data_IF_935903242800
#
_entry.id   IF_935903242800
#
_cell.length_a   1.000
_cell.length_b   1.000
_cell.length_c   1.000
_cell.angle_alpha   90.00
_cell.angle_beta   90.00
_cell.angle_gamma   90.00
#
_symmetry.space_group_name_H-M   'P 1'
#
loop_
_entity.id
_entity.type
_entity.pdbx_description
1 polymer ?
2 water ?
#
# COMPACT_ATOMS: atom_id res chain seq x y z
N UNK A 8 1.06 5.54 -16.46
CA UNK A 8 0.67 6.76 -15.78
C UNK A 8 -0.44 7.44 -16.55
N UNK A 9 -0.56 7.06 -17.82
CA UNK A 9 -1.44 7.72 -18.77
C UNK A 9 -2.85 7.91 -18.22
N UNK A 10 -3.53 6.82 -17.88
CA UNK A 10 -4.88 6.96 -17.37
C UNK A 10 -4.89 7.72 -16.05
N UNK A 11 -3.91 7.44 -15.18
CA UNK A 11 -3.81 8.16 -13.92
C UNK A 11 -3.68 9.65 -14.16
N UNK A 12 -2.72 10.04 -15.01
CA UNK A 12 -2.51 11.46 -15.28
C UNK A 12 -3.70 12.03 -16.04
N UNK A 13 -4.26 11.25 -16.96
CA UNK A 13 -5.46 11.67 -17.70
C UNK A 13 -6.55 12.13 -16.75
N UNK A 14 -6.86 11.33 -15.72
CA UNK A 14 -7.86 11.73 -14.74
C UNK A 14 -7.43 12.91 -13.90
N UNK A 15 -6.11 13.08 -13.68
CA UNK A 15 -5.63 14.26 -12.96
C UNK A 15 -5.87 15.54 -13.74
N UNK A 16 -5.66 15.49 -15.07
CA UNK A 16 -5.69 16.63 -15.98
C UNK A 16 -4.85 17.79 -15.45
N UNK A 17 -3.52 17.64 -15.42
CA UNK A 17 -2.67 18.73 -14.92
C UNK A 17 -2.70 19.91 -15.88
N UNK A 18 -2.93 21.09 -15.33
CA UNK A 18 -2.98 22.34 -16.07
C UNK A 18 -1.82 23.23 -15.66
N UNK A 19 -1.46 24.16 -16.53
CA UNK A 19 -0.40 25.11 -16.21
C UNK A 19 -0.74 25.87 -14.94
N UNK A 20 0.26 26.10 -14.10
CA UNK A 20 0.09 26.85 -12.87
C UNK A 20 -0.45 26.07 -11.67
N UNK A 21 -0.67 24.76 -11.80
CA UNK A 21 -1.31 24.02 -10.73
C UNK A 21 -0.28 23.38 -9.79
N UNK A 22 -0.77 22.91 -8.63
CA UNK A 22 0.06 22.31 -7.58
C UNK A 22 -0.47 20.91 -7.29
N UNK A 23 0.45 19.95 -7.10
CA UNK A 23 0.09 18.53 -6.96
C UNK A 23 0.78 17.88 -5.77
N UNK A 24 0.15 16.83 -5.24
CA UNK A 24 0.76 15.94 -4.26
C UNK A 24 0.73 14.52 -4.81
N UNK A 25 1.90 13.95 -5.07
CA UNK A 25 2.03 12.55 -5.42
C UNK A 25 2.42 11.82 -4.14
N UNK A 26 1.46 11.13 -3.51
CA UNK A 26 1.76 10.52 -2.21
C UNK A 26 2.46 9.18 -2.31
N UNK A 27 2.65 8.68 -3.53
CA UNK A 27 3.18 7.35 -3.79
C UNK A 27 4.16 7.41 -4.96
N UNK A 28 5.16 8.30 -4.83
CA UNK A 28 6.06 8.59 -5.94
C UNK A 28 6.61 7.31 -6.57
N UNK A 29 7.08 6.38 -5.74
CA UNK A 29 7.48 5.07 -6.23
C UNK A 29 8.66 5.18 -7.18
N UNK A 30 8.50 4.61 -8.37
CA UNK A 30 9.54 4.72 -9.39
C UNK A 30 9.51 6.05 -10.12
N UNK A 31 8.52 6.89 -9.89
CA UNK A 31 8.45 8.20 -10.51
C UNK A 31 7.57 8.29 -11.73
N UNK A 32 6.97 7.18 -12.18
CA UNK A 32 6.27 7.17 -13.46
C UNK A 32 5.19 8.24 -13.57
N UNK A 33 4.32 8.32 -12.57
CA UNK A 33 3.21 9.28 -12.69
C UNK A 33 3.72 10.71 -12.60
N UNK A 34 4.63 10.99 -11.66
CA UNK A 34 5.15 12.34 -11.54
C UNK A 34 5.82 12.78 -12.85
N UNK A 35 6.62 11.89 -13.44
CA UNK A 35 7.27 12.21 -14.72
C UNK A 35 6.22 12.45 -15.81
N UNK A 36 5.19 11.60 -15.87
CA UNK A 36 4.16 11.79 -16.90
C UNK A 36 3.45 13.11 -16.70
N UNK A 37 3.22 13.51 -15.44
CA UNK A 37 2.63 14.82 -15.19
C UNK A 37 3.54 15.92 -15.73
N UNK A 38 4.85 15.82 -15.46
CA UNK A 38 5.80 16.81 -15.95
C UNK A 38 5.88 16.85 -17.47
N UNK A 39 5.72 15.70 -18.14
CA UNK A 39 5.69 15.70 -19.60
C UNK A 39 4.49 16.48 -20.13
N UNK A 40 3.34 16.41 -19.45
CA UNK A 40 2.16 17.10 -19.94
C UNK A 40 2.18 18.59 -19.60
N UNK A 41 2.75 18.96 -18.45
CA UNK A 41 2.73 20.36 -18.03
C UNK A 41 3.92 20.58 -17.10
N UNK A 42 4.94 21.28 -17.60
CA UNK A 42 6.13 21.54 -16.83
C UNK A 42 5.96 22.68 -15.84
N UNK A 43 4.95 23.54 -16.04
CA UNK A 43 4.79 24.73 -15.20
C UNK A 43 3.86 24.39 -14.02
N UNK A 44 4.37 23.54 -13.14
CA UNK A 44 3.63 23.09 -11.97
C UNK A 44 4.57 23.05 -10.76
N UNK A 45 3.98 22.87 -9.59
CA UNK A 45 4.72 22.48 -8.40
C UNK A 45 4.18 21.13 -7.95
N UNK A 46 5.06 20.21 -7.61
CA UNK A 46 4.65 18.87 -7.22
C UNK A 46 5.43 18.45 -5.98
N UNK A 47 4.72 18.06 -4.93
CA UNK A 47 5.34 17.44 -3.78
C UNK A 47 5.33 15.93 -3.99
N UNK A 48 6.52 15.32 -3.94
CA UNK A 48 6.72 13.92 -4.32
C UNK A 48 7.09 13.11 -3.09
N UNK A 49 6.11 12.37 -2.56
CA UNK A 49 6.23 11.68 -1.27
C UNK A 49 6.32 10.17 -1.45
N UNK A 50 7.14 9.53 -0.62
CA UNK A 50 7.09 8.07 -0.51
C UNK A 50 7.63 7.66 0.83
N UNK A 51 7.12 6.55 1.39
CA UNK A 51 7.71 6.05 2.62
C UNK A 51 8.95 5.20 2.37
N UNK A 52 9.23 4.84 1.12
CA UNK A 52 10.39 4.00 0.80
C UNK A 52 11.61 4.87 0.53
N UNK A 53 12.68 4.76 1.32
CA UNK A 53 13.92 5.53 1.03
C UNK A 53 14.39 5.42 -0.42
N UNK A 54 14.28 4.23 -1.02
CA UNK A 54 14.70 4.02 -2.40
C UNK A 54 13.90 4.90 -3.35
N UNK A 55 12.58 4.94 -3.18
CA UNK A 55 11.76 5.80 -4.03
C UNK A 55 12.03 7.26 -3.72
N UNK A 56 12.21 7.57 -2.43
CA UNK A 56 12.45 8.95 -2.06
C UNK A 56 13.75 9.46 -2.69
N UNK A 57 14.78 8.61 -2.76
CA UNK A 57 16.03 9.02 -3.40
C UNK A 57 15.85 9.27 -4.89
N UNK A 58 14.95 8.51 -5.54
CA UNK A 58 14.64 8.80 -6.94
C UNK A 58 13.93 10.14 -7.08
N UNK A 59 13.05 10.47 -6.11
CA UNK A 59 12.38 11.77 -6.18
C UNK A 59 13.37 12.92 -5.97
N UNK A 60 14.33 12.73 -5.06
CA UNK A 60 15.39 13.72 -4.88
C UNK A 60 16.19 13.91 -6.16
N UNK A 61 16.58 12.81 -6.82
CA UNK A 61 17.29 12.91 -8.09
C UNK A 61 16.48 13.69 -9.10
N UNK A 62 15.19 13.38 -9.21
CA UNK A 62 14.32 14.08 -10.15
C UNK A 62 14.31 15.57 -9.84
N UNK A 63 14.31 15.92 -8.56
CA UNK A 63 14.26 17.32 -8.18
C UNK A 63 15.51 18.08 -8.61
N UNK A 64 16.61 17.38 -8.93
CA UNK A 64 17.79 18.04 -9.48
C UNK A 64 17.56 18.46 -10.93
N UNK A 65 16.83 17.65 -11.71
CA UNK A 65 16.53 18.00 -13.09
C UNK A 65 15.36 18.97 -13.17
N UNK A 66 14.47 18.97 -12.18
CA UNK A 66 13.30 19.85 -12.13
C UNK A 66 13.29 20.58 -10.79
N UNK A 67 14.27 21.46 -10.55
CA UNK A 67 14.36 22.11 -9.22
C UNK A 67 13.25 23.10 -8.95
N UNK A 68 12.71 23.74 -9.99
CA UNK A 68 11.58 24.66 -9.80
C UNK A 68 10.33 23.92 -9.36
N UNK A 69 10.10 22.72 -9.88
CA UNK A 69 8.81 22.05 -9.69
C UNK A 69 8.80 21.07 -8.53
N UNK A 70 9.83 20.20 -8.41
CA UNK A 70 9.73 18.99 -7.60
C UNK A 70 10.20 19.26 -6.18
N UNK A 71 9.45 18.74 -5.20
CA UNK A 71 9.85 18.80 -3.79
C UNK A 71 9.72 17.39 -3.21
N UNK A 72 10.84 16.70 -3.06
CA UNK A 72 10.86 15.33 -2.58
C UNK A 72 10.69 15.28 -1.07
N UNK A 73 9.89 14.32 -0.59
CA UNK A 73 9.65 14.12 0.84
C UNK A 73 9.68 12.64 1.16
N UNK A 74 10.25 12.30 2.31
CA UNK A 74 10.32 10.93 2.80
C UNK A 74 9.37 10.80 3.99
N UNK A 75 8.38 9.93 3.84
CA UNK A 75 7.41 9.78 4.90
C UNK A 75 6.24 8.89 4.52
N UNK A 76 5.65 8.32 5.55
CA UNK A 76 4.44 7.53 5.45
C UNK A 76 3.23 8.44 5.26
N UNK A 77 2.13 7.82 4.81
CA UNK A 77 0.87 8.56 4.71
C UNK A 77 0.55 9.25 6.03
N UNK A 78 0.80 8.57 7.16
CA UNK A 78 0.45 9.15 8.46
C UNK A 78 1.38 10.29 8.84
N UNK A 79 2.52 10.43 8.16
CA UNK A 79 3.42 11.54 8.40
C UNK A 79 3.24 12.67 7.41
N UNK A 80 2.38 12.51 6.40
CA UNK A 80 2.30 13.48 5.31
C UNK A 80 1.86 14.86 5.83
N UNK A 81 0.87 14.90 6.72
CA UNK A 81 0.35 16.19 7.15
C UNK A 81 1.43 17.02 7.84
N UNK A 82 2.18 16.40 8.77
CA UNK A 82 3.22 17.14 9.47
C UNK A 82 4.31 17.60 8.52
N UNK A 83 4.66 16.77 7.52
CA UNK A 83 5.65 17.19 6.53
C UNK A 83 5.15 18.36 5.70
N UNK A 84 3.87 18.33 5.32
CA UNK A 84 3.33 19.43 4.54
C UNK A 84 3.27 20.70 5.38
N UNK A 85 2.88 20.57 6.65
CA UNK A 85 2.84 21.73 7.53
C UNK A 85 4.23 22.35 7.70
N UNK A 86 5.24 21.51 7.97
CA UNK A 86 6.61 22.00 8.11
C UNK A 86 7.13 22.64 6.83
N UNK A 87 6.65 22.20 5.67
CA UNK A 87 7.04 22.82 4.41
C UNK A 87 6.24 24.08 4.08
N UNK A 88 5.34 24.51 4.96
CA UNK A 88 4.54 25.69 4.71
C UNK A 88 3.29 25.47 3.89
N UNK A 89 2.98 24.23 3.50
CA UNK A 89 1.80 23.97 2.68
C UNK A 89 0.56 24.03 3.57
N UNK A 90 -0.41 24.83 3.16
CA UNK A 90 -1.68 25.13 3.82
C UNK A 90 -2.74 24.14 3.38
N UNK A 91 -3.75 23.89 4.21
CA UNK A 91 -4.89 23.09 3.75
C UNK A 91 -5.54 23.74 2.54
N UNK A 92 -6.32 22.95 1.81
CA UNK A 92 -7.05 23.51 0.67
C UNK A 92 -6.17 24.06 -0.43
N UNK A 93 -5.01 23.47 -0.65
CA UNK A 93 -4.01 24.00 -1.59
C UNK A 93 -3.97 23.25 -2.91
N UNK A 94 -4.04 21.92 -2.90
CA UNK A 94 -3.63 21.13 -4.06
C UNK A 94 -4.72 21.07 -5.11
N UNK A 95 -4.33 21.24 -6.38
CA UNK A 95 -5.23 20.94 -7.47
C UNK A 95 -5.42 19.44 -7.66
N UNK A 96 -4.45 18.63 -7.26
CA UNK A 96 -4.58 17.19 -7.42
C UNK A 96 -3.74 16.41 -6.43
N UNK A 97 -4.24 15.25 -6.04
CA UNK A 97 -3.53 14.32 -5.19
C UNK A 97 -3.63 12.92 -5.80
N UNK A 98 -2.52 12.22 -5.80
CA UNK A 98 -2.39 10.93 -6.45
C UNK A 98 -2.00 9.89 -5.39
N UNK A 99 -2.71 8.76 -5.36
CA UNK A 99 -2.37 7.66 -4.45
C UNK A 99 -2.39 6.38 -5.29
N UNK A 100 -1.22 5.95 -5.73
CA UNK A 100 -1.09 4.68 -6.44
C UNK A 100 -0.59 3.64 -5.44
N UNK A 101 -1.49 2.77 -5.00
CA UNK A 101 -1.19 1.92 -3.85
C UNK A 101 -0.36 0.70 -4.20
N UNK A 102 0.01 0.51 -5.46
CA UNK A 102 0.78 -0.67 -5.83
C UNK A 102 2.22 -0.59 -5.34
N UNK A 103 2.77 -1.76 -5.04
CA UNK A 103 4.19 -1.88 -4.73
C UNK A 103 5.01 -1.35 -5.90
N UNK A 104 6.14 -0.72 -5.59
CA UNK A 104 6.96 -0.25 -6.69
C UNK A 104 7.74 -1.40 -7.31
N UNK A 105 8.25 -1.17 -8.53
CA UNK A 105 9.12 -2.16 -9.15
C UNK A 105 10.40 -2.38 -8.34
N UNK A 106 10.93 -1.31 -7.72
CA UNK A 106 12.07 -1.49 -6.84
C UNK A 106 11.76 -2.46 -5.71
N UNK A 107 10.56 -2.37 -5.14
CA UNK A 107 10.19 -3.29 -4.06
C UNK A 107 10.01 -4.71 -4.58
N UNK A 108 9.32 -4.88 -5.71
CA UNK A 108 9.02 -6.21 -6.21
C UNK A 108 10.22 -6.88 -6.88
N UNK A 109 11.11 -6.11 -7.49
CA UNK A 109 12.21 -6.68 -8.26
C UNK A 109 13.56 -6.58 -7.57
N UNK A 110 13.58 -6.25 -6.28
CA UNK A 110 14.79 -6.38 -5.48
C UNK A 110 14.58 -7.53 -4.51
N UNK A 111 15.09 -8.74 -4.81
CA UNK A 111 14.78 -9.90 -3.98
C UNK A 111 15.17 -9.74 -2.53
N UNK A 112 16.23 -8.99 -2.23
CA UNK A 112 16.64 -8.79 -0.86
C UNK A 112 15.56 -8.12 -0.02
N UNK A 113 14.64 -7.36 -0.64
CA UNK A 113 13.56 -6.74 0.11
C UNK A 113 12.53 -7.76 0.59
N UNK A 114 12.42 -8.88 -0.10
CA UNK A 114 11.50 -9.93 0.30
C UNK A 114 10.04 -9.67 0.02
N UNK A 115 9.72 -8.95 -1.05
CA UNK A 115 8.31 -8.75 -1.36
C UNK A 115 7.75 -9.85 -2.25
N UNK A 116 8.52 -10.32 -3.22
CA UNK A 116 8.02 -11.12 -4.32
C UNK A 116 8.10 -12.61 -4.06
N UNK A 117 7.30 -13.36 -4.80
CA UNK A 117 7.34 -14.81 -4.81
C UNK A 117 8.26 -15.36 -5.89
N UNK A 118 8.92 -14.48 -6.64
CA UNK A 118 9.80 -14.93 -7.72
C UNK A 118 11.12 -15.42 -7.13
N UNK A 119 12.04 -14.50 -6.89
CA UNK A 119 13.36 -14.86 -6.40
C UNK A 119 13.39 -14.93 -4.87
N UNK A 120 14.25 -15.79 -4.36
CA UNK A 120 14.42 -15.95 -2.92
C UNK A 120 15.12 -14.73 -2.31
N UNK A 121 14.74 -14.42 -1.08
CA UNK A 121 15.37 -13.34 -0.34
C UNK A 121 14.90 -13.36 1.10
N UNK A 122 15.46 -12.48 1.93
CA UNK A 122 15.03 -12.40 3.34
C UNK A 122 13.56 -12.01 3.43
N UNK A 123 12.87 -12.68 4.35
CA UNK A 123 11.46 -12.38 4.62
C UNK A 123 11.33 -11.05 5.36
N UNK A 124 11.66 -9.96 4.67
CA UNK A 124 11.71 -8.62 5.25
C UNK A 124 10.36 -7.93 5.07
N UNK A 125 10.09 -7.47 3.85
CA UNK A 125 8.79 -6.95 3.44
C UNK A 125 8.45 -5.57 4.02
N UNK A 126 9.41 -4.86 4.60
CA UNK A 126 9.17 -3.51 5.12
C UNK A 126 9.33 -2.48 4.00
N UNK A 127 8.23 -1.76 3.71
CA UNK A 127 8.32 -0.71 2.70
C UNK A 127 9.28 0.38 3.11
N UNK A 128 9.46 0.60 4.41
CA UNK A 128 10.36 1.66 4.87
C UNK A 128 11.82 1.27 4.77
N UNK A 129 12.14 0.08 4.25
CA UNK A 129 13.51 -0.35 4.10
C UNK A 129 14.25 -0.35 5.44
N UNK A 130 15.40 0.32 5.45
CA UNK A 130 16.25 0.41 6.61
C UNK A 130 15.99 1.60 7.50
N UNK A 131 14.89 2.32 7.23
CA UNK A 131 14.60 3.55 7.96
C UNK A 131 14.29 3.27 9.44
N UNK A 132 13.61 2.15 9.71
CA UNK A 132 13.16 1.81 11.05
C UNK A 132 13.68 0.42 11.37
N UNK A 133 14.91 0.31 11.87
CA UNK A 133 15.49 -1.04 12.07
C UNK A 133 14.72 -1.87 13.09
N UNK A 134 14.03 -1.25 14.06
CA UNK A 134 13.23 -1.98 15.04
C UNK A 134 11.82 -2.32 14.55
N UNK A 135 11.45 -1.85 13.37
CA UNK A 135 10.17 -2.22 12.79
C UNK A 135 10.13 -3.73 12.53
N UNK A 136 9.13 -4.45 13.04
CA UNK A 136 9.09 -5.91 12.81
C UNK A 136 9.02 -6.25 11.31
N UNK A 137 9.78 -7.27 10.92
CA UNK A 137 9.73 -7.84 9.59
C UNK A 137 8.65 -8.91 9.50
N UNK A 138 8.38 -9.34 8.27
CA UNK A 138 7.48 -10.47 8.10
C UNK A 138 8.03 -11.72 8.79
N UNK A 139 9.35 -11.88 8.79
CA UNK A 139 9.99 -12.98 9.50
C UNK A 139 9.71 -12.90 11.00
N UNK A 140 9.88 -11.71 11.61
CA UNK A 140 9.58 -11.57 13.02
C UNK A 140 8.14 -11.99 13.32
N UNK A 141 7.21 -11.60 12.45
CA UNK A 141 5.80 -11.88 12.65
C UNK A 141 5.52 -13.38 12.58
N UNK A 142 6.00 -14.05 11.53
CA UNK A 142 5.67 -15.47 11.38
C UNK A 142 6.42 -16.34 12.38
N UNK A 143 7.53 -15.86 12.94
CA UNK A 143 8.23 -16.65 13.95
C UNK A 143 7.70 -16.42 15.37
N UNK A 144 6.94 -15.36 15.60
CA UNK A 144 6.52 -15.00 16.95
C UNK A 144 5.04 -15.27 17.21
N UNK A 145 4.15 -14.91 16.30
CA UNK A 145 2.74 -14.91 16.61
C UNK A 145 2.23 -16.33 16.84
N UNK A 146 1.18 -16.46 17.64
CA UNK A 146 0.63 -17.80 17.83
C UNK A 146 -0.33 -18.14 16.70
N UNK A 147 -0.76 -19.40 16.70
CA UNK A 147 -1.47 -19.96 15.56
C UNK A 147 -2.75 -19.18 15.25
N UNK A 148 -3.57 -18.94 16.27
CA UNK A 148 -4.81 -18.20 16.07
C UNK A 148 -4.54 -16.80 15.55
N UNK A 149 -3.49 -16.14 16.07
CA UNK A 149 -3.20 -14.78 15.63
C UNK A 149 -2.76 -14.78 14.18
N UNK A 150 -1.93 -15.75 13.80
CA UNK A 150 -1.50 -15.87 12.41
C UNK A 150 -2.69 -16.13 11.50
N UNK A 151 -3.58 -17.03 11.93
CA UNK A 151 -4.75 -17.36 11.12
C UNK A 151 -5.62 -16.13 10.91
N UNK A 152 -5.85 -15.33 11.97
CA UNK A 152 -6.64 -14.11 11.83
C UNK A 152 -6.05 -13.17 10.79
N UNK A 153 -4.72 -12.95 10.86
CA UNK A 153 -4.06 -12.07 9.90
C UNK A 153 -4.30 -12.56 8.48
N UNK A 154 -4.06 -13.86 8.24
CA UNK A 154 -4.24 -14.41 6.90
C UNK A 154 -5.70 -14.34 6.44
N UNK A 155 -6.65 -14.66 7.34
CA UNK A 155 -8.05 -14.57 6.93
C UNK A 155 -8.47 -13.12 6.71
N UNK A 156 -8.09 -12.23 7.63
CA UNK A 156 -8.58 -10.85 7.57
C UNK A 156 -7.90 -10.05 6.47
N UNK A 157 -6.58 -10.04 6.45
CA UNK A 157 -5.85 -9.24 5.47
C UNK A 157 -5.60 -9.94 4.16
N UNK A 158 -5.47 -11.27 4.15
CA UNK A 158 -5.23 -11.93 2.87
C UNK A 158 -6.50 -12.48 2.27
N UNK A 159 -7.59 -12.45 3.03
CA UNK A 159 -8.83 -13.11 2.62
C UNK A 159 -8.55 -14.55 2.20
N UNK A 160 -7.68 -15.20 2.97
CA UNK A 160 -7.21 -16.55 2.66
C UNK A 160 -8.16 -17.54 3.31
N UNK A 161 -8.94 -18.24 2.47
CA UNK A 161 -9.90 -19.22 2.97
C UNK A 161 -9.22 -20.32 3.78
N UNK A 162 -7.95 -20.62 3.49
CA UNK A 162 -7.21 -21.69 4.14
C UNK A 162 -6.31 -21.17 5.27
N UNK A 163 -6.71 -20.07 5.91
CA UNK A 163 -5.88 -19.45 6.94
C UNK A 163 -5.49 -20.45 8.02
N UNK A 164 -6.46 -21.24 8.51
CA UNK A 164 -6.18 -22.16 9.61
C UNK A 164 -5.07 -23.15 9.26
N UNK A 165 -5.24 -23.87 8.14
CA UNK A 165 -4.26 -24.89 7.75
C UNK A 165 -2.90 -24.26 7.50
N UNK A 166 -2.88 -23.10 6.86
CA UNK A 166 -1.60 -22.47 6.56
C UNK A 166 -0.92 -21.99 7.83
N UNK A 167 -1.69 -21.44 8.77
CA UNK A 167 -1.12 -21.00 10.04
C UNK A 167 -0.60 -22.19 10.84
N UNK A 168 -1.32 -23.31 10.79
CA UNK A 168 -0.83 -24.51 11.45
C UNK A 168 0.47 -24.99 10.83
N UNK A 169 0.61 -24.88 9.50
CA UNK A 169 1.85 -25.31 8.86
C UNK A 169 3.02 -24.40 9.23
N UNK A 170 2.79 -23.09 9.31
CA UNK A 170 3.84 -22.17 9.74
C UNK A 170 4.32 -22.52 11.15
N UNK A 171 3.37 -22.78 12.07
CA UNK A 171 3.75 -23.02 13.46
C UNK A 171 4.57 -24.30 13.57
N UNK A 172 4.14 -25.36 12.88
CA UNK A 172 4.92 -26.60 12.92
C UNK A 172 6.26 -26.44 12.23
N UNK A 173 6.31 -25.69 11.13
CA UNK A 173 7.58 -25.52 10.42
C UNK A 173 8.59 -24.76 11.27
N UNK A 174 8.15 -23.66 11.89
CA UNK A 174 9.07 -22.80 12.64
C UNK A 174 9.64 -23.47 13.89
N UNK A 175 9.07 -24.61 14.32
CA UNK A 175 9.66 -25.38 15.41
C UNK A 175 10.90 -26.15 14.97
N UNK A 176 10.98 -26.49 13.69
CA UNK A 176 12.14 -27.21 13.17
C UNK A 176 13.26 -26.23 12.88
N UNK A 177 12.95 -25.13 12.21
CA UNK A 177 13.93 -24.09 11.91
C UNK A 177 13.19 -22.77 11.80
N UNK A 178 13.83 -21.65 12.18
CA UNK A 178 13.21 -20.35 11.96
C UNK A 178 12.92 -20.10 10.48
N UNK A 179 11.80 -19.44 10.22
CA UNK A 179 11.41 -19.08 8.87
C UNK A 179 11.96 -17.69 8.59
N UNK A 180 12.92 -17.62 7.67
CA UNK A 180 13.62 -16.37 7.41
C UNK A 180 13.64 -15.95 5.95
N UNK A 181 13.26 -16.82 5.01
CA UNK A 181 13.34 -16.52 3.58
C UNK A 181 11.98 -16.69 2.93
N UNK A 182 11.83 -16.05 1.76
CA UNK A 182 10.54 -16.00 1.09
C UNK A 182 10.16 -17.36 0.49
N UNK A 183 11.08 -17.99 -0.26
CA UNK A 183 10.76 -19.27 -0.85
C UNK A 183 10.54 -20.33 0.22
N UNK A 184 11.30 -20.25 1.31
CA UNK A 184 11.05 -21.07 2.48
C UNK A 184 9.59 -20.95 2.95
N UNK A 185 9.11 -19.71 3.12
CA UNK A 185 7.71 -19.54 3.54
C UNK A 185 6.76 -20.04 2.46
N UNK A 186 7.08 -19.78 1.20
CA UNK A 186 6.18 -20.23 0.14
C UNK A 186 6.06 -21.75 0.12
N UNK A 187 7.18 -22.45 0.34
CA UNK A 187 7.15 -23.91 0.38
C UNK A 187 6.32 -24.43 1.55
N UNK A 188 6.44 -23.78 2.71
CA UNK A 188 5.65 -24.16 3.88
C UNK A 188 4.18 -23.97 3.60
N UNK A 189 3.80 -22.85 2.97
CA UNK A 189 2.40 -22.62 2.61
C UNK A 189 1.90 -23.75 1.70
N UNK A 190 2.68 -24.07 0.66
CA UNK A 190 2.28 -25.13 -0.28
C UNK A 190 2.14 -26.47 0.40
N UNK A 191 3.00 -26.75 1.38
CA UNK A 191 2.97 -28.00 2.13
C UNK A 191 1.74 -28.19 2.99
N UNK A 192 0.93 -27.14 3.16
CA UNK A 192 -0.33 -27.28 3.88
C UNK A 192 -1.40 -28.00 3.06
N UNK A 193 -1.20 -28.14 1.75
CA UNK A 193 -2.21 -28.67 0.86
C UNK A 193 -1.81 -30.06 0.41
N UNK A 194 -2.69 -31.05 0.52
CA UNK A 194 -2.34 -32.40 0.06
C UNK A 194 -2.01 -32.38 -1.42
N UNK A 195 -1.21 -33.34 -1.91
CA UNK A 195 -0.84 -33.33 -3.33
C UNK A 195 -2.02 -33.33 -4.27
N UNK A 196 -3.10 -34.05 -3.94
CA UNK A 196 -4.22 -34.09 -4.88
C UNK A 196 -4.96 -32.76 -4.96
N UNK A 197 -4.74 -31.85 -3.99
CA UNK A 197 -5.29 -30.51 -4.08
C UNK A 197 -4.57 -29.65 -5.12
N UNK A 198 -3.28 -29.88 -5.35
CA UNK A 198 -2.46 -28.93 -6.10
C UNK A 198 -1.71 -29.54 -7.27
N UNK A 199 -1.80 -30.85 -7.49
CA UNK A 199 -0.92 -31.52 -8.44
C UNK A 199 -1.23 -31.10 -9.86
N UNK A 200 -0.19 -30.67 -10.58
CA UNK A 200 -0.16 -30.17 -11.96
C UNK A 200 -0.85 -28.82 -12.12
N UNK A 201 -1.35 -28.22 -11.04
CA UNK A 201 -2.05 -26.94 -11.11
C UNK A 201 -1.09 -25.78 -11.37
N UNK A 202 -0.84 -25.50 -12.66
CA UNK A 202 0.15 -24.51 -13.05
C UNK A 202 -0.22 -23.10 -12.57
N UNK A 203 -1.52 -22.78 -12.52
CA UNK A 203 -1.93 -21.47 -12.02
C UNK A 203 -1.39 -21.19 -10.62
N UNK A 204 -1.25 -22.23 -9.80
CA UNK A 204 -0.74 -22.08 -8.44
C UNK A 204 0.74 -21.68 -8.40
N UNK A 205 1.42 -21.62 -9.54
CA UNK A 205 2.75 -21.05 -9.62
C UNK A 205 2.80 -19.71 -10.34
N UNK A 206 1.74 -19.34 -11.08
CA UNK A 206 1.76 -18.13 -11.88
C UNK A 206 1.90 -16.90 -10.98
N UNK A 207 2.20 -15.75 -11.61
CA UNK A 207 2.52 -14.53 -10.87
C UNK A 207 1.40 -14.20 -9.90
N UNK A 208 0.23 -13.86 -10.41
CA UNK A 208 -0.93 -13.89 -9.55
C UNK A 208 -1.38 -15.34 -9.36
N UNK A 209 -2.38 -15.54 -8.50
CA UNK A 209 -2.93 -16.87 -8.24
C UNK A 209 -1.90 -17.89 -7.71
N UNK A 210 -0.64 -17.47 -7.51
CA UNK A 210 0.33 -18.32 -6.83
C UNK A 210 -0.19 -18.71 -5.45
N UNK A 211 0.11 -19.94 -5.02
CA UNK A 211 -0.48 -20.50 -3.82
C UNK A 211 -0.17 -19.66 -2.57
N UNK A 212 0.98 -18.99 -2.53
CA UNK A 212 1.32 -18.21 -1.34
C UNK A 212 0.96 -16.73 -1.45
N UNK A 213 0.24 -16.35 -2.52
CA UNK A 213 -0.02 -14.94 -2.80
C UNK A 213 -0.76 -14.27 -1.64
N UNK A 214 -1.88 -14.85 -1.22
CA UNK A 214 -2.68 -14.25 -0.18
C UNK A 214 -1.91 -14.19 1.13
N UNK A 215 -1.12 -15.23 1.41
CA UNK A 215 -0.31 -15.21 2.63
C UNK A 215 0.67 -14.06 2.61
N UNK A 216 1.38 -13.89 1.49
CA UNK A 216 2.32 -12.78 1.39
C UNK A 216 1.60 -11.45 1.48
N UNK A 217 0.45 -11.33 0.80
CA UNK A 217 -0.32 -10.09 0.85
C UNK A 217 -0.76 -9.78 2.27
N UNK A 218 -1.20 -10.79 3.02
CA UNK A 218 -1.65 -10.56 4.40
C UNK A 218 -0.50 -10.08 5.28
N UNK A 219 0.68 -10.69 5.14
CA UNK A 219 1.82 -10.26 5.95
C UNK A 219 2.26 -8.86 5.54
N UNK A 220 2.25 -8.56 4.25
CA UNK A 220 2.61 -7.22 3.80
C UNK A 220 1.72 -6.16 4.42
N UNK A 221 0.41 -6.38 4.39
CA UNK A 221 -0.52 -5.40 4.94
C UNK A 221 -0.27 -5.24 6.44
N UNK A 222 -0.05 -6.36 7.14
CA UNK A 222 0.18 -6.31 8.58
C UNK A 222 1.48 -5.60 8.90
N UNK A 223 2.58 -6.01 8.25
CA UNK A 223 3.90 -5.46 8.55
C UNK A 223 3.93 -3.96 8.33
N UNK A 224 3.25 -3.48 7.28
CA UNK A 224 3.33 -2.08 6.89
C UNK A 224 2.10 -1.28 7.32
N UNK A 225 1.19 -1.88 8.10
CA UNK A 225 0.04 -1.17 8.68
C UNK A 225 -0.77 -0.48 7.58
N UNK A 226 -0.97 -1.17 6.46
CA UNK A 226 -1.43 -0.49 5.25
C UNK A 226 -2.85 0.04 5.35
N UNK A 227 -3.71 -0.62 6.13
CA UNK A 227 -5.10 -0.20 6.16
C UNK A 227 -5.27 1.11 6.92
N UNK A 228 -4.73 1.20 8.13
CA UNK A 228 -4.78 2.47 8.87
C UNK A 228 -4.06 3.58 8.12
N UNK A 229 -2.88 3.26 7.57
CA UNK A 229 -2.12 4.26 6.82
C UNK A 229 -2.94 4.81 5.67
N UNK A 230 -3.61 3.92 4.92
CA UNK A 230 -4.39 4.35 3.77
C UNK A 230 -5.51 5.30 4.20
N UNK A 231 -6.28 4.91 5.22
CA UNK A 231 -7.38 5.77 5.67
C UNK A 231 -6.84 7.13 6.09
N UNK A 232 -5.74 7.16 6.85
CA UNK A 232 -5.14 8.44 7.24
C UNK A 232 -4.69 9.23 6.02
N UNK A 233 -4.07 8.55 5.04
CA UNK A 233 -3.62 9.27 3.85
C UNK A 233 -4.77 9.91 3.10
N UNK A 234 -5.91 9.20 3.02
CA UNK A 234 -7.07 9.71 2.31
C UNK A 234 -7.63 10.97 2.98
N UNK A 235 -7.67 10.97 4.31
CA UNK A 235 -8.13 12.15 5.03
C UNK A 235 -7.18 13.33 4.82
N UNK A 236 -5.86 13.10 4.81
CA UNK A 236 -4.91 14.15 4.51
C UNK A 236 -5.07 14.66 3.08
N UNK A 237 -5.25 13.75 2.12
CA UNK A 237 -5.49 14.16 0.75
C UNK A 237 -6.71 15.08 0.67
N UNK A 238 -7.81 14.69 1.32
CA UNK A 238 -9.00 15.52 1.27
C UNK A 238 -8.76 16.89 1.90
N UNK A 239 -8.03 16.92 3.02
CA UNK A 239 -7.81 18.17 3.74
C UNK A 239 -6.96 19.15 2.94
N UNK A 240 -5.96 18.65 2.20
CA UNK A 240 -5.04 19.52 1.50
C UNK A 240 -5.43 19.76 0.05
N UNK A 241 -6.46 19.08 -0.45
CA UNK A 241 -7.01 19.41 -1.76
C UNK A 241 -7.80 20.71 -1.70
N UNK A 242 -7.73 21.49 -2.77
CA UNK A 242 -8.59 22.67 -2.83
C UNK A 242 -9.97 22.27 -3.35
N UNK A 243 -10.98 23.10 -3.11
CA UNK A 243 -12.28 22.86 -3.75
C UNK A 243 -12.12 22.80 -5.25
N UNK A 244 -12.70 21.75 -5.86
CA UNK A 244 -12.51 21.50 -7.27
C UNK A 244 -11.28 20.68 -7.64
N UNK A 245 -10.35 20.45 -6.71
CA UNK A 245 -9.21 19.61 -7.00
C UNK A 245 -9.60 18.15 -7.15
N UNK A 246 -8.70 17.35 -7.74
CA UNK A 246 -8.99 15.95 -8.00
C UNK A 246 -8.15 15.01 -7.13
N UNK A 247 -8.80 13.98 -6.60
CA UNK A 247 -8.14 12.85 -5.98
C UNK A 247 -8.20 11.66 -6.94
N UNK A 248 -7.06 11.05 -7.21
CA UNK A 248 -7.00 9.85 -8.04
C UNK A 248 -6.31 8.75 -7.24
N UNK A 249 -7.00 7.63 -7.03
CA UNK A 249 -6.47 6.52 -6.27
C UNK A 249 -6.51 5.27 -7.12
N UNK A 250 -5.41 4.51 -7.07
CA UNK A 250 -5.32 3.22 -7.75
C UNK A 250 -5.19 2.13 -6.69
N UNK A 251 -6.16 1.22 -6.65
CA UNK A 251 -6.18 0.14 -5.67
C UNK A 251 -5.86 -1.21 -6.30
N UNK A 252 -5.16 -2.06 -5.58
CA UNK A 252 -4.74 -3.34 -6.13
C UNK A 252 -5.29 -4.56 -5.40
N UNK A 253 -5.94 -4.40 -4.26
CA UNK A 253 -6.69 -5.51 -3.70
C UNK A 253 -7.96 -4.98 -3.09
N UNK A 254 -8.84 -5.90 -2.71
CA UNK A 254 -10.22 -5.54 -2.39
C UNK A 254 -10.33 -4.78 -1.07
N UNK A 255 -9.44 -5.02 -0.10
CA UNK A 255 -9.56 -4.29 1.15
C UNK A 255 -9.28 -2.81 0.94
N UNK A 256 -8.20 -2.49 0.23
CA UNK A 256 -7.88 -1.08 0.05
C UNK A 256 -8.87 -0.41 -0.91
N UNK A 257 -9.38 -1.16 -1.90
CA UNK A 257 -10.36 -0.55 -2.78
C UNK A 257 -11.66 -0.25 -2.04
N UNK A 258 -12.06 -1.11 -1.12
CA UNK A 258 -13.27 -0.86 -0.35
C UNK A 258 -13.11 0.34 0.58
N UNK A 259 -11.90 0.53 1.13
CA UNK A 259 -11.60 1.70 1.96
C UNK A 259 -11.68 2.98 1.12
N UNK A 260 -11.06 2.99 -0.06
CA UNK A 260 -11.15 4.16 -0.95
C UNK A 260 -12.60 4.43 -1.30
N UNK A 261 -13.32 3.39 -1.75
CA UNK A 261 -14.73 3.50 -2.08
C UNK A 261 -15.54 4.12 -0.96
N UNK A 262 -15.49 3.51 0.22
CA UNK A 262 -16.25 4.03 1.35
C UNK A 262 -15.86 5.47 1.67
N UNK A 263 -14.57 5.78 1.60
CA UNK A 263 -14.11 7.15 1.85
C UNK A 263 -14.74 8.12 0.87
N UNK A 264 -14.75 7.77 -0.42
CA UNK A 264 -15.28 8.69 -1.41
C UNK A 264 -16.79 8.84 -1.28
N UNK A 265 -17.46 7.86 -0.66
CA UNK A 265 -18.88 7.94 -0.37
C UNK A 265 -19.17 8.67 0.92
N UNK A 266 -18.15 9.17 1.61
CA UNK A 266 -18.39 9.79 2.90
C UNK A 266 -18.86 8.85 3.98
N UNK A 267 -18.63 7.55 3.82
CA UNK A 267 -18.97 6.57 4.86
C UNK A 267 -17.85 6.55 5.89
N UNK A 268 -18.20 6.83 7.15
CA UNK A 268 -17.20 6.85 8.20
C UNK A 268 -16.73 5.43 8.54
N UNK A 269 -15.45 5.30 8.86
CA UNK A 269 -14.84 4.01 9.16
C UNK A 269 -14.02 4.13 10.43
N UNK A 270 -13.52 2.97 10.87
CA UNK A 270 -12.95 2.78 12.20
C UNK A 270 -11.71 3.63 12.48
N UNK A 271 -11.84 4.61 13.38
CA UNK A 271 -10.67 5.28 13.93
C UNK A 271 -10.13 4.47 15.11
N UNK A 272 -8.82 4.26 15.13
CA UNK A 272 -8.21 3.44 16.19
C UNK A 272 -8.45 4.05 17.57
N UNK A 273 -8.43 5.38 17.65
CA UNK A 273 -8.75 6.09 18.89
C UNK A 273 -10.12 5.75 19.44
N UNK A 274 -11.00 5.20 18.62
CA UNK A 274 -12.32 4.81 19.09
C UNK A 274 -12.38 3.37 19.54
N UNK A 275 -11.34 2.58 19.27
CA UNK A 275 -11.28 1.19 19.71
C UNK A 275 -10.72 1.13 21.12
N UNK A 276 -11.25 0.22 21.93
CA UNK A 276 -10.66 0.03 23.25
C UNK A 276 -9.25 -0.52 23.11
N UNK A 277 -8.46 -0.33 24.16
CA UNK A 277 -7.11 -0.87 24.15
C UNK A 277 -7.15 -2.37 23.89
N UNK A 278 -8.09 -3.07 24.52
CA UNK A 278 -8.22 -4.51 24.31
C UNK A 278 -8.39 -4.85 22.82
N UNK A 279 -9.32 -4.17 22.15
CA UNK A 279 -9.54 -4.46 20.72
C UNK A 279 -8.30 -4.15 19.90
N UNK A 280 -7.61 -3.03 20.21
CA UNK A 280 -6.43 -2.63 19.44
C UNK A 280 -5.31 -3.65 19.59
N UNK A 281 -5.26 -4.36 20.71
CA UNK A 281 -4.22 -5.35 20.96
C UNK A 281 -4.60 -6.72 20.41
N UNK A 282 -5.87 -7.14 20.54
CA UNK A 282 -6.21 -8.54 20.31
C UNK A 282 -6.95 -8.81 19.01
N UNK A 283 -7.44 -7.77 18.31
CA UNK A 283 -8.23 -7.95 17.11
C UNK A 283 -7.53 -7.33 15.91
N UNK A 284 -7.67 -8.00 14.76
CA UNK A 284 -7.30 -7.44 13.47
C UNK A 284 -8.23 -6.29 13.10
N UNK A 285 -7.73 -5.40 12.23
CA UNK A 285 -8.54 -4.26 11.82
C UNK A 285 -9.69 -4.72 10.94
N UNK A 286 -10.82 -4.02 11.08
CA UNK A 286 -12.00 -4.28 10.26
C UNK A 286 -12.12 -3.30 9.09
N UNK A 287 -11.17 -2.37 8.95
CA UNK A 287 -11.17 -1.46 7.80
C UNK A 287 -11.23 -2.24 6.50
N UNK A 288 -12.14 -1.83 5.61
CA UNK A 288 -12.27 -2.49 4.33
C UNK A 288 -13.04 -3.79 4.33
N UNK A 289 -13.54 -4.25 5.48
CA UNK A 289 -14.26 -5.52 5.53
C UNK A 289 -15.75 -5.30 5.35
N UNK A 290 -16.48 -6.42 5.21
CA UNK A 290 -17.90 -6.35 4.86
C UNK A 290 -18.75 -5.90 6.04
N UNK A 291 -18.52 -6.48 7.22
CA UNK A 291 -19.39 -6.23 8.36
C UNK A 291 -18.79 -5.23 9.34
N UNK A 303 -23.79 15.66 4.05
CA UNK A 303 -23.64 16.46 2.83
C UNK A 303 -22.57 15.91 1.88
N UNK A 304 -22.80 16.05 0.57
CA UNK A 304 -21.89 15.51 -0.42
C UNK A 304 -20.55 16.23 -0.37
N UNK A 305 -19.46 15.46 -0.36
CA UNK A 305 -18.13 16.05 -0.35
C UNK A 305 -17.38 15.84 -1.65
N UNK A 306 -17.85 14.96 -2.50
CA UNK A 306 -17.15 14.58 -3.72
C UNK A 306 -18.14 14.48 -4.88
N UNK A 307 -17.61 14.67 -6.09
CA UNK A 307 -18.25 14.19 -7.31
C UNK A 307 -17.37 13.08 -7.88
N UNK A 308 -17.93 11.87 -8.02
CA UNK A 308 -17.16 10.71 -8.45
C UNK A 308 -17.12 10.66 -9.98
N UNK A 309 -15.95 10.88 -10.58
CA UNK A 309 -15.90 11.10 -12.03
C UNK A 309 -15.30 9.95 -12.83
N UNK A 310 -14.67 8.96 -12.19
CA UNK A 310 -14.16 7.81 -12.94
C UNK A 310 -14.08 6.60 -12.01
N UNK A 311 -14.45 5.44 -12.55
CA UNK A 311 -14.06 4.14 -12.01
C UNK A 311 -13.74 3.23 -13.18
N UNK A 312 -12.53 2.70 -13.21
CA UNK A 312 -12.08 1.89 -14.33
C UNK A 312 -11.15 0.81 -13.81
N UNK A 313 -11.22 -0.36 -14.43
CA UNK A 313 -10.26 -1.42 -14.18
C UNK A 313 -9.18 -1.32 -15.25
N UNK A 314 -7.92 -1.24 -14.81
CA UNK A 314 -6.78 -1.09 -15.72
C UNK A 314 -6.09 -2.43 -15.91
N UNK A 329 -5.53 -5.46 -13.35
CA UNK A 329 -5.70 -6.01 -12.02
C UNK A 329 -5.76 -4.89 -10.96
N UNK A 330 -5.84 -3.64 -11.42
CA UNK A 330 -5.99 -2.48 -10.54
C UNK A 330 -7.30 -1.77 -10.84
N UNK A 331 -7.80 -1.06 -9.84
CA UNK A 331 -9.05 -0.30 -9.96
C UNK A 331 -8.75 1.18 -9.69
N UNK A 332 -8.94 2.01 -10.69
CA UNK A 332 -8.77 3.45 -10.57
C UNK A 332 -10.07 4.09 -10.11
N UNK A 333 -10.01 4.92 -9.09
CA UNK A 333 -11.14 5.75 -8.69
C UNK A 333 -10.68 7.20 -8.65
N UNK A 334 -11.43 8.10 -9.29
CA UNK A 334 -11.13 9.53 -9.32
C UNK A 334 -12.32 10.34 -8.84
N UNK A 335 -12.05 11.45 -8.15
CA UNK A 335 -13.11 12.28 -7.61
C UNK A 335 -12.68 13.74 -7.55
N UNK A 336 -13.65 14.63 -7.73
CA UNK A 336 -13.47 16.07 -7.56
C UNK A 336 -13.96 16.43 -6.17
N UNK A 337 -13.17 17.21 -5.44
CA UNK A 337 -13.58 17.67 -4.12
C UNK A 337 -14.56 18.83 -4.28
N UNK A 338 -15.67 18.77 -3.57
CA UNK A 338 -16.65 19.85 -3.63
C UNK A 338 -16.24 21.03 -2.77
#
# INVERSE_FOLDING_TARGET
KLHIPVMVDEVVHCLSPQKGQIFLDMTFGSGGHTKAILQKESDIVLYALDRDPTAYALAEHLSELYPKQIRAMLGQFSQAEALLMKAGVQPGTFDGVLMDLGCSSMQLDTPERGFSLRKDGPLDMRMDGGRYPDMPTAADVVNALDQQALASILRTYGEEKHAKKIASAIVQARSIYPITRTQQLASIVAGAFPPSAIYTRKDLLQRSTHIATKTFQALRIFVNNELNELYTGLKTAQKFLRPGGRLVALSFHSLEDRIVKRFLLGISMTERFNLSVRQQVMKTSQLGSDHENTEEVSMRRAPLMWELIHKKVLSPQDQDVQDNPRGRSAKLRAAIKL
#
